data_IF_078657372769
#
_entry.id   IF_078657372769
#
_cell.length_a   1.000
_cell.length_b   1.000
_cell.length_c   1.000
_cell.angle_alpha   90.00
_cell.angle_beta   90.00
_cell.angle_gamma   90.00
#
_symmetry.space_group_name_H-M   'P 1'
#
loop_
_entity.id
_entity.type
_entity.pdbx_description
1 polymer ?
#
# COMPACT_ATOMS: atom_id res chain seq x y z
N UNK A 1 16.78 -8.16 15.86
CA UNK A 1 17.22 -8.90 14.96
C UNK A 1 16.58 -9.05 13.68
N UNK A 2 17.72 -8.83 12.26
CA UNK A 2 17.19 -9.00 11.10
C UNK A 2 16.73 -9.92 10.32
N UNK A 3 15.47 -10.67 10.00
CA UNK A 3 15.25 -11.52 9.94
C UNK A 3 15.67 -12.37 8.70
N UNK A 4 16.50 -11.80 7.78
CA UNK A 4 17.21 -12.29 6.78
C UNK A 4 18.59 -12.13 6.76
N UNK A 5 19.72 -12.47 7.48
CA UNK A 5 21.02 -12.73 7.36
C UNK A 5 21.68 -12.29 5.90
N UNK A 6 21.07 -12.23 4.54
CA UNK A 6 21.16 -12.63 3.50
C UNK A 6 20.19 -12.27 2.85
N UNK A 7 20.04 -11.07 1.86
CA UNK A 7 18.87 -10.89 0.73
C UNK A 7 18.85 -11.81 -0.84
N UNK A 8 18.17 -12.88 -1.18
CA UNK A 8 18.58 -13.67 -2.21
C UNK A 8 17.71 -12.84 -3.36
N UNK A 9 18.18 -12.25 -4.59
CA UNK A 9 17.29 -11.84 -5.38
C UNK A 9 17.47 -12.42 -6.99
N UNK A 10 16.73 -12.86 -7.13
CA UNK A 10 16.77 -13.72 -8.48
C UNK A 10 16.02 -12.98 -9.87
N UNK A 11 16.87 -13.01 -10.97
CA UNK A 11 16.57 -12.37 -11.71
C UNK A 11 16.32 -12.87 -13.09
N UNK A 12 15.00 -13.55 -13.97
CA UNK A 12 14.66 -14.15 -14.67
C UNK A 12 14.50 -13.92 -16.38
N UNK A 13 15.10 -13.53 -17.70
CA UNK A 13 15.21 -13.03 -18.55
C UNK A 13 15.58 -14.07 -19.78
N UNK A 14 14.75 -14.63 -20.73
CA UNK A 14 15.37 -15.32 -21.40
C UNK A 14 16.29 -15.02 -22.79
N UNK A 15 16.50 -13.19 -22.62
CA UNK A 15 17.72 -12.89 -23.19
C UNK A 15 19.06 -12.93 -22.25
N UNK A 16 19.70 -13.98 -22.26
CA UNK A 16 21.23 -14.16 -21.91
C UNK A 16 21.92 -12.25 -22.11
N UNK A 17 21.90 -11.57 -23.01
CA UNK A 17 22.68 -10.15 -23.25
C UNK A 17 22.56 -9.87 -21.66
N UNK A 18 20.81 -9.65 -21.40
CA UNK A 18 20.31 -8.08 -20.27
C UNK A 18 20.86 -9.43 -19.36
N UNK A 19 20.76 -10.59 -18.88
CA UNK A 19 21.09 -10.95 -17.76
C UNK A 19 22.49 -10.36 -17.28
N UNK A 20 23.65 -10.96 -18.46
CA UNK A 20 24.99 -10.57 -18.38
C UNK A 20 25.31 -9.08 -18.01
N UNK A 21 24.31 -7.78 -18.65
CA UNK A 21 24.44 -6.62 -18.44
C UNK A 21 24.02 -6.64 -17.05
N UNK A 22 22.81 -6.76 -16.36
CA UNK A 22 22.48 -6.90 -14.86
C UNK A 22 23.04 -7.49 -13.81
N UNK A 23 24.08 -8.31 -14.66
CA UNK A 23 25.38 -8.82 -13.48
C UNK A 23 26.19 -7.92 -13.16
N UNK A 24 26.92 -7.59 -14.29
CA UNK A 24 27.78 -6.76 -14.65
C UNK A 24 27.64 -5.48 -13.92
N UNK A 25 26.53 -4.82 -13.79
CA UNK A 25 25.99 -3.49 -12.78
C UNK A 25 25.80 -3.75 -11.60
N UNK A 26 25.12 -4.34 -11.38
CA UNK A 26 24.71 -5.15 -10.05
C UNK A 26 26.10 -5.98 -8.90
N UNK A 27 27.05 -5.79 -9.82
CA UNK A 27 28.33 -6.63 -9.12
C UNK A 27 29.06 -5.99 -7.79
N UNK A 28 28.79 -4.36 -7.73
CA UNK A 28 29.24 -3.49 -6.69
C UNK A 28 28.14 -3.96 -4.75
N UNK A 29 27.14 -4.31 -5.64
CA UNK A 29 26.23 -4.92 -4.63
C UNK A 29 25.74 -5.93 -4.04
N UNK A 30 26.91 -6.93 -4.37
CA UNK A 30 27.01 -8.34 -3.91
C UNK A 30 27.75 -8.43 -2.51
N UNK A 31 27.84 -7.69 -1.65
CA UNK A 31 27.93 -7.47 -0.67
C UNK A 31 27.09 -7.13 0.42
N UNK A 32 25.83 -6.70 -0.24
CA UNK A 32 24.81 -6.44 0.61
C UNK A 32 23.61 -8.06 -0.01
N UNK A 33 23.33 -8.22 -1.31
CA UNK A 33 22.80 -8.73 -2.08
C UNK A 33 23.00 -10.39 -2.27
N UNK A 34 22.33 -11.32 -2.45
CA UNK A 34 22.99 -12.56 -3.19
C UNK A 34 22.01 -12.74 -4.72
N UNK A 35 23.00 -12.80 -5.42
CA UNK A 35 22.02 -12.27 -6.30
C UNK A 35 22.53 -13.49 -7.61
N UNK A 36 21.26 -13.99 -8.21
CA UNK A 36 20.69 -15.36 -8.71
C UNK A 36 20.32 -14.76 -10.59
N UNK A 37 20.70 -15.82 -11.25
CA UNK A 37 20.28 -15.54 -12.95
C UNK A 37 19.70 -16.99 -13.19
N UNK A 38 18.51 -16.63 -14.39
CA UNK A 38 18.12 -17.68 -14.97
C UNK A 38 17.30 -17.14 -16.35
N UNK A 39 17.90 -18.40 -17.13
CA UNK A 39 16.90 -17.73 -18.78
C UNK A 39 15.56 -18.30 -18.80
N UNK A 40 15.13 -19.05 -17.88
CA UNK A 40 13.98 -19.87 -18.28
C UNK A 40 13.08 -20.32 -16.85
N UNK A 41 11.39 -20.39 -16.85
CA UNK A 41 10.83 -20.72 -15.68
C UNK A 41 11.25 -22.09 -14.83
N UNK A 42 11.48 -22.88 -15.62
CA UNK A 42 12.13 -23.75 -15.23
C UNK A 42 13.52 -24.16 -13.86
N UNK A 43 14.62 -23.46 -14.30
CA UNK A 43 15.43 -23.41 -13.71
C UNK A 43 14.98 -22.18 -12.54
N UNK A 44 14.34 -21.19 -12.90
CA UNK A 44 14.05 -20.30 -11.51
C UNK A 44 13.19 -20.30 -10.74
N UNK A 45 12.47 -21.87 -11.19
CA UNK A 45 12.01 -22.70 -9.86
C UNK A 45 12.92 -23.80 -9.28
N UNK A 46 13.62 -24.15 -9.76
CA UNK A 46 14.49 -24.82 -9.57
C UNK A 46 15.35 -24.55 -7.99
N UNK A 47 15.65 -22.99 -8.21
CA UNK A 47 16.27 -22.33 -7.12
C UNK A 47 15.30 -22.09 -6.19
N UNK A 48 14.44 -21.36 -6.73
CA UNK A 48 13.27 -21.22 -5.87
C UNK A 48 13.04 -22.73 -4.28
N UNK A 49 13.45 -23.76 -4.93
CA UNK A 49 13.25 -25.09 -4.03
C UNK A 49 14.32 -25.20 -3.14
N UNK A 50 15.46 -24.68 -3.79
CA UNK A 50 17.19 -25.20 -3.07
C UNK A 50 17.16 -23.91 -2.19
N UNK A 51 16.85 -22.25 -2.36
CA UNK A 51 16.84 -21.18 -2.00
C UNK A 51 16.16 -20.53 -1.39
N UNK A 52 16.11 -19.35 -0.19
CA UNK A 52 15.23 -18.91 0.08
C UNK A 52 14.77 -17.25 -0.87
N UNK A 53 14.53 -17.25 -1.66
CA UNK A 53 14.49 -16.03 -2.73
C UNK A 53 13.67 -15.26 -2.05
N UNK A 54 14.18 -14.08 -1.57
CA UNK A 54 13.32 -13.02 -0.56
C UNK A 54 12.51 -12.03 -2.04
N UNK A 55 13.23 -12.03 -3.56
CA UNK A 55 12.64 -11.29 -4.68
C UNK A 55 13.09 -11.93 -5.83
N UNK A 56 11.98 -12.19 -6.42
CA UNK A 56 12.14 -12.82 -7.79
C UNK A 56 11.92 -11.48 -8.73
N UNK A 57 12.45 -11.16 -9.98
CA UNK A 57 12.40 -10.40 -11.37
C UNK A 57 12.39 -10.97 -12.23
N UNK A 58 11.14 -10.90 -13.06
CA UNK A 58 10.43 -11.93 -14.27
C UNK A 58 10.28 -10.60 -14.71
N UNK A 59 10.75 -11.37 -16.35
CA UNK A 59 10.62 -10.41 -18.02
C UNK A 59 9.18 -11.22 -17.57
N UNK A 60 7.94 -10.34 -18.86
CA UNK A 60 7.18 -10.56 -19.24
C UNK A 60 7.32 -11.77 -19.88
N UNK A 61 7.45 -12.10 -20.93
CA UNK A 61 8.28 -12.72 -21.73
C UNK A 61 9.46 -13.46 -21.63
N UNK A 62 9.15 -15.70 -20.94
CA UNK A 62 10.60 -15.74 -21.32
C UNK A 62 10.62 -17.26 -21.90
N UNK A 63 11.03 -17.10 -23.20
CA UNK A 63 10.94 -17.72 -24.61
C UNK A 63 9.38 -18.02 -24.86
N UNK A 64 8.99 -19.18 -24.91
CA UNK A 64 7.41 -19.92 -25.00
C UNK A 64 6.81 -19.48 -23.83
N UNK A 65 6.86 -19.56 -22.81
CA UNK A 65 6.29 -19.32 -21.42
C UNK A 65 6.30 -17.45 -20.73
N UNK A 66 4.83 -17.49 -20.56
CA UNK A 66 4.71 -16.02 -19.60
C UNK A 66 5.55 -16.00 -18.93
N UNK A 67 5.96 -14.97 -18.33
CA UNK A 67 6.32 -14.52 -16.91
C UNK A 67 5.41 -14.23 -16.12
N UNK A 68 3.97 -14.29 -16.42
CA UNK A 68 3.27 -14.07 -15.28
C UNK A 68 2.87 -15.28 -15.60
N UNK A 69 2.71 -16.38 -15.94
CA UNK A 69 2.99 -17.69 -14.88
C UNK A 69 3.68 -18.07 -14.11
N UNK A 70 5.10 -18.06 -14.34
CA UNK A 70 5.99 -18.15 -13.60
C UNK A 70 5.41 -17.45 -11.97
N UNK A 71 4.96 -15.85 -11.89
CA UNK A 71 5.10 -15.44 -10.94
C UNK A 71 3.16 -15.82 -10.09
N UNK A 72 2.71 -16.50 -11.11
CA UNK A 72 1.51 -17.27 -10.60
C UNK A 72 2.43 -18.31 -9.93
N UNK A 73 2.93 -19.16 -10.35
CA UNK A 73 3.44 -20.46 -9.66
C UNK A 73 4.12 -19.76 -8.42
N UNK A 74 4.97 -18.91 -8.63
CA UNK A 74 5.85 -18.59 -6.93
C UNK A 74 4.95 -17.85 -6.26
N UNK A 75 3.39 -17.63 -6.48
CA UNK A 75 2.06 -16.88 -5.52
C UNK A 75 1.74 -18.07 -4.63
N UNK A 76 2.12 -19.40 -5.71
CA UNK A 76 1.08 -20.40 -4.58
C UNK A 76 1.99 -21.19 -3.92
N UNK A 77 3.16 -21.25 -4.55
CA UNK A 77 4.44 -22.25 -3.80
C UNK A 77 5.03 -21.46 -2.46
N UNK A 78 5.81 -20.59 -3.32
CA UNK A 78 6.37 -19.06 -2.63
C UNK A 78 6.09 -17.93 -1.99
N UNK A 79 4.80 -17.85 -1.26
CA UNK A 79 4.22 -16.99 -1.12
C UNK A 79 5.27 -15.40 -0.41
N UNK A 80 5.84 -15.97 0.46
CA UNK A 80 6.68 -15.25 0.85
C UNK A 80 8.25 -14.57 0.07
N UNK A 81 7.72 -14.71 -1.36
CA UNK A 81 8.65 -14.61 -2.06
C UNK A 81 7.95 -13.26 -3.12
N UNK A 82 8.92 -11.81 -2.76
CA UNK A 82 8.43 -10.74 -3.46
C UNK A 82 8.27 -10.44 -4.90
N UNK A 83 6.73 -10.67 -5.99
CA UNK A 83 7.21 -10.68 -7.21
C UNK A 83 7.03 -9.26 -7.71
N UNK A 84 8.18 -9.33 -8.51
CA UNK A 84 8.29 -7.89 -9.45
C UNK A 84 8.47 -8.71 -11.22
N UNK A 85 7.51 -7.57 -12.11
CA UNK A 85 7.32 -7.82 -13.35
C UNK A 85 8.30 -6.90 -14.14
N UNK A 86 9.52 -7.69 -14.86
CA UNK A 86 10.24 -6.47 -15.47
C UNK A 86 10.21 -6.42 -17.22
N UNK A 87 9.21 -5.17 -17.74
CA UNK A 87 8.93 -5.29 -19.24
C UNK A 87 9.25 -4.17 -19.73
N UNK A 88 9.00 -4.11 -21.12
CA UNK A 88 9.35 -3.00 -21.98
C UNK A 88 8.27 -3.25 -23.08
N UNK A 89 6.96 -3.52 -22.95
CA UNK A 89 6.26 -3.95 -23.79
C UNK A 89 4.97 -4.26 -22.74
N UNK A 90 4.84 -3.39 -21.94
CA UNK A 90 4.06 -2.42 -21.03
C UNK A 90 2.55 -2.86 -21.93
N UNK A 91 2.34 -2.32 -22.71
CA UNK A 91 1.03 -1.72 -23.40
C UNK A 91 0.44 -3.16 -23.80
N UNK A 92 1.14 -4.20 -23.74
CA UNK A 92 0.63 -5.45 -24.66
C UNK A 92 0.52 -6.67 -23.84
N UNK A 93 0.75 -6.86 -22.43
CA UNK A 93 0.40 -7.72 -21.22
C UNK A 93 -0.99 -7.33 -20.72
N UNK A 94 -2.12 -8.33 -20.69
CA UNK A 94 -3.46 -8.48 -20.25
C UNK A 94 -3.45 -7.64 -19.32
N UNK A 95 -4.16 -6.39 -18.70
CA UNK A 95 -3.77 -5.58 -17.19
C UNK A 95 -4.45 -7.27 -16.17
N UNK A 96 -4.95 -8.34 -16.53
CA UNK A 96 -5.46 -9.11 -15.33
C UNK A 96 -3.85 -10.00 -15.15
N UNK A 97 -3.34 -9.78 -15.91
CA UNK A 97 -1.94 -10.39 -15.56
C UNK A 97 -1.06 -10.09 -14.60
N UNK A 98 -0.98 -8.70 -15.04
CA UNK A 98 -0.16 -7.63 -14.13
C UNK A 98 -0.81 -7.21 -12.93
N UNK A 99 -2.01 -7.49 -12.88
CA UNK A 99 -2.91 -6.45 -11.11
C UNK A 99 -2.50 -8.21 -10.24
N UNK A 100 -2.47 -9.71 -10.23
CA UNK A 100 -2.79 -10.51 -9.94
C UNK A 100 -1.92 -11.35 -9.26
N UNK A 101 -0.28 -11.14 -9.81
CA UNK A 101 0.82 -12.11 -9.75
C UNK A 101 1.79 -11.32 -9.17
N UNK A 102 1.78 -9.93 -9.63
CA UNK A 102 3.09 -9.42 -9.41
C UNK A 102 2.35 -8.71 -8.35
N UNK A 103 3.35 -8.13 -7.33
CA UNK A 103 3.42 -7.01 -6.42
C UNK A 103 3.92 -5.70 -7.15
N UNK A 104 4.69 -5.31 -8.21
CA UNK A 104 4.84 -4.43 -8.69
C UNK A 104 5.32 -4.83 -10.12
N UNK A 105 5.45 -3.79 -11.08
CA UNK A 105 5.77 -3.66 -12.72
C UNK A 105 7.01 -2.55 -12.58
N UNK A 106 7.93 -2.73 -13.28
CA UNK A 106 9.14 -2.17 -13.59
C UNK A 106 9.37 -2.25 -15.23
N UNK A 107 9.27 -1.23 -15.39
CA UNK A 107 9.84 -0.68 -17.46
C UNK A 107 10.72 -1.11 -17.90
N UNK A 108 10.93 -1.37 -18.76
CA UNK A 108 11.94 -1.24 -19.78
C UNK A 108 12.03 0.56 -20.73
N UNK A 109 12.94 0.76 -20.94
CA UNK A 109 14.11 0.75 -20.36
C UNK A 109 14.34 1.31 -18.82
N UNK A 110 14.44 0.79 -17.73
CA UNK A 110 15.00 1.51 -16.26
C UNK A 110 16.28 1.01 -16.40
N UNK A 111 16.93 2.68 -15.76
CA UNK A 111 18.37 3.04 -15.41
C UNK A 111 18.58 1.81 -14.01
N UNK A 112 19.56 1.46 -14.17
CA UNK A 112 20.07 0.88 -13.20
C UNK A 112 19.76 1.44 -11.43
N UNK A 113 20.27 2.79 -11.61
CA UNK A 113 20.02 3.23 -10.11
C UNK A 113 18.71 3.20 -9.60
N UNK A 114 17.81 3.56 -10.71
CA UNK A 114 16.03 3.59 -10.74
C UNK A 114 15.81 1.83 -9.45
N UNK A 115 16.40 1.05 -10.53
CA UNK A 115 16.54 -0.57 -10.28
C UNK A 115 16.82 -0.65 -8.83
N UNK A 116 18.01 -0.46 -8.41
CA UNK A 116 18.73 -0.34 -7.07
C UNK A 116 17.61 0.26 -6.22
N UNK A 117 17.47 1.52 -6.25
CA UNK A 117 16.72 2.19 -5.22
C UNK A 117 15.06 1.33 -5.03
N UNK A 118 14.33 0.75 -6.39
CA UNK A 118 12.86 -0.06 -6.06
C UNK A 118 13.41 -1.18 -4.63
N UNK A 119 15.17 -2.03 -5.36
CA UNK A 119 15.26 -3.77 -4.84
C UNK A 119 15.52 -3.12 -3.25
N UNK A 120 16.31 -2.01 -3.16
CA UNK A 120 16.51 -1.09 -1.56
C UNK A 120 15.34 -0.94 -1.07
N UNK A 121 14.14 -0.63 -1.32
CA UNK A 121 13.46 -0.37 -0.34
C UNK A 121 12.43 -1.30 -0.49
N UNK A 122 11.90 -2.43 -1.33
CA UNK A 122 11.67 -3.63 -1.06
C UNK A 122 12.13 -4.54 -0.14
N UNK A 123 13.26 -4.06 0.16
CA UNK A 123 14.00 -4.81 1.57
C UNK A 123 13.75 -4.45 2.98
N UNK A 124 13.87 -2.95 2.77
CA UNK A 124 13.93 -2.09 4.02
C UNK A 124 12.18 -2.02 4.55
N UNK A 125 11.18 -2.23 3.42
CA UNK A 125 9.78 -2.65 3.88
C UNK A 125 9.56 -4.00 4.37
N UNK A 126 10.60 -5.31 3.83
CA UNK A 126 10.45 -6.29 4.74
C UNK A 126 10.74 -6.83 6.28
N UNK A 127 12.04 -5.30 6.53
CA UNK A 127 12.37 -4.79 7.94
C UNK A 127 11.67 -4.39 8.49
N UNK A 128 10.10 -3.79 8.25
CA UNK A 128 9.16 -3.35 9.16
C UNK A 128 7.94 -4.58 9.19
N UNK A 129 8.43 -5.86 8.56
CA UNK A 129 7.64 -6.52 8.85
C UNK A 129 8.38 -7.97 9.93
N UNK A 130 8.60 -7.49 11.44
CA UNK A 130 9.12 -8.33 11.89
C UNK A 130 8.44 -9.33 12.01
N UNK A 131 7.87 -10.27 11.75
CA UNK A 131 7.26 -11.32 11.08
C UNK A 131 6.54 -12.10 9.94
N UNK A 132 8.02 -13.39 9.46
CA UNK A 132 7.07 -13.66 8.38
C UNK A 132 6.04 -14.24 7.69
N UNK A 133 5.13 -14.78 9.34
CA UNK A 133 3.90 -15.08 8.61
C UNK A 133 2.75 -13.65 8.34
N UNK A 134 3.53 -12.64 8.61
CA UNK A 134 2.69 -11.25 8.00
C UNK A 134 3.44 -10.86 6.99
N UNK A 135 4.37 -11.04 6.36
CA UNK A 135 5.13 -11.05 5.43
C UNK A 135 4.20 -12.11 4.25
N UNK A 136 4.52 -13.21 4.57
CA UNK A 136 3.68 -14.15 3.49
C UNK A 136 2.46 -14.14 3.21
N UNK A 137 1.00 -13.90 4.35
CA UNK A 137 -0.17 -13.13 4.30
C UNK A 137 -0.13 -11.92 3.57
N UNK A 138 0.65 -11.18 3.69
CA UNK A 138 0.44 -9.72 2.78
C UNK A 138 1.10 -10.09 1.23
N UNK A 139 1.74 -11.02 1.04
CA UNK A 139 2.49 -11.28 -0.70
C UNK A 139 1.76 -12.05 -1.06
N UNK A 140 0.60 -12.76 -0.20
CA UNK A 140 -0.58 -13.81 -0.89
C UNK A 140 -1.50 -12.85 -1.41
N UNK A 141 -1.68 -11.72 -0.85
CA UNK A 141 -3.09 -10.81 -1.14
C UNK A 141 -2.84 -10.19 -2.72
N UNK A 142 -3.82 -10.97 -3.80
CA UNK A 142 -4.04 -10.37 -5.07
C UNK A 142 -4.86 -9.04 -5.16
N UNK A 143 -5.72 -8.83 -4.51
CA UNK A 143 -6.92 -8.15 -4.02
C UNK A 143 -6.91 -7.41 -2.92
N UNK A 144 -7.71 -6.00 -2.23
CA UNK A 144 -8.17 -6.03 -1.01
C UNK A 144 -9.38 -5.62 -1.21
N UNK A 145 -10.42 -6.27 -0.31
CA UNK A 145 -12.13 -6.26 -0.76
C UNK A 145 -12.34 -4.76 -0.28
N UNK A 146 -13.55 -4.57 -0.83
CA UNK A 146 -14.01 -3.62 -0.47
C UNK A 146 -15.44 -3.34 -0.03
N UNK A 147 -15.91 -2.31 0.30
CA UNK A 147 -17.70 -2.44 0.61
C UNK A 147 -18.51 -2.44 -0.20
N UNK A 148 -19.56 -3.69 0.50
CA UNK A 148 -20.78 -4.21 -0.28
C UNK A 148 -21.83 -2.86 -1.09
N UNK A 149 -21.55 -1.65 -0.39
CA UNK A 149 -22.36 -0.72 -0.96
C UNK A 149 -21.23 0.32 -2.18
N UNK A 150 -19.88 0.53 -1.48
CA UNK A 150 -19.17 0.62 -2.33
C UNK A 150 -19.10 -0.11 -3.93
N UNK A 151 -18.93 -1.11 -3.70
CA UNK A 151 -18.34 -1.89 -4.90
C UNK A 151 -20.04 -2.62 -5.60
N UNK A 152 -21.33 -2.41 -4.94
CA UNK A 152 -22.94 -2.17 -5.44
C UNK A 152 -22.23 -0.69 -6.55
N UNK A 153 -22.33 0.32 -6.06
CA UNK A 153 -22.50 1.53 -6.82
C UNK A 153 -21.66 1.95 -7.65
N UNK A 154 -20.25 0.74 -7.97
CA UNK A 154 -19.20 0.67 -8.95
C UNK A 154 -19.74 0.10 -10.34
N UNK A 155 -20.61 -1.01 -9.74
CA UNK A 155 -20.67 -1.85 -10.89
C UNK A 155 -22.21 -1.20 -11.62
N UNK A 156 -22.99 -0.22 -10.71
CA UNK A 156 -24.31 0.01 -11.16
C UNK A 156 -23.69 1.33 -12.25
N UNK A 157 -22.21 1.89 -11.68
CA UNK A 157 -22.19 2.95 -12.33
C UNK A 157 -21.34 2.81 -13.74
N UNK A 158 -20.75 1.99 -13.68
CA UNK A 158 -19.96 0.90 -15.05
C UNK A 158 -20.74 0.38 -15.64
N UNK A 159 -21.96 0.05 -15.88
CA UNK A 159 -23.41 -0.23 -16.52
C UNK A 159 -24.11 0.94 -16.73
N UNK A 160 -24.18 2.31 -15.92
CA UNK A 160 -24.77 2.94 -17.27
C UNK A 160 -24.16 3.77 -18.16
N UNK A 161 -25.20 3.81 -19.61
CA UNK A 161 -24.53 4.76 -20.50
C UNK A 161 -24.04 6.20 -19.79
N UNK A 162 -25.03 6.84 -19.11
CA UNK A 162 -24.72 8.33 -18.48
C UNK A 162 -23.64 8.48 -17.43
N UNK A 163 -22.84 7.20 -17.11
CA UNK A 163 -21.44 7.82 -16.05
C UNK A 163 -20.43 8.46 -16.58
N UNK A 164 -20.08 9.27 -15.45
CA UNK A 164 -18.55 10.02 -15.68
C UNK A 164 -17.45 9.74 -14.95
N UNK A 165 -16.09 10.63 -15.75
CA UNK A 165 -15.16 10.08 -15.02
C UNK A 165 -15.13 10.77 -13.35
N UNK A 166 -15.72 11.44 -12.98
CA UNK A 166 -16.25 12.13 -12.04
C UNK A 166 -16.68 11.30 -11.35
N UNK A 167 -17.84 10.89 -11.53
CA UNK A 167 -18.35 10.36 -10.86
C UNK A 167 -18.01 8.65 -10.33
N UNK A 168 -17.10 8.03 -11.21
CA UNK A 168 -16.08 6.61 -11.09
C UNK A 168 -15.17 7.09 -9.82
N UNK A 169 -14.83 8.81 -10.25
CA UNK A 169 -13.40 8.93 -9.46
C UNK A 169 -13.80 9.06 -8.28
N UNK A 170 -15.20 9.87 -8.01
CA UNK A 170 -15.87 9.65 -6.29
C UNK A 170 -15.69 8.53 -5.30
N UNK A 171 -16.47 7.59 -6.42
CA UNK A 171 -16.87 5.97 -5.85
C UNK A 171 -15.51 5.37 -5.32
N UNK A 172 -14.68 5.46 -6.36
CA UNK A 172 -13.38 4.75 -5.84
C UNK A 172 -12.51 5.36 -4.82
N UNK A 173 -12.51 7.11 -4.74
CA UNK A 173 -11.81 7.88 -3.80
C UNK A 173 -12.56 7.45 -2.53
N UNK A 174 -13.82 7.06 -2.40
CA UNK A 174 -14.43 6.58 -0.47
C UNK A 174 -14.29 5.52 -0.79
N UNK A 175 -13.27 4.95 -0.99
CA UNK A 175 -13.55 2.92 -0.47
C UNK A 175 -12.34 2.81 -0.84
N UNK A 176 -11.46 2.46 0.51
CA UNK A 176 -9.74 1.99 0.61
C UNK A 176 -9.42 0.85 -0.49
N UNK A 177 -10.01 -0.43 -0.81
CA UNK A 177 -9.58 -0.85 -1.61
C UNK A 177 -9.75 -1.34 -2.93
N UNK A 178 -10.88 -0.07 -3.44
CA UNK A 178 -10.67 0.05 -4.52
C UNK A 178 -9.67 1.41 -4.75
N UNK A 179 -9.31 2.20 -4.15
CA UNK A 179 -8.05 3.42 -4.40
C UNK A 179 -7.50 2.42 -3.94
N UNK A 180 -6.88 1.55 -3.11
CA UNK A 180 -5.58 1.23 -3.13
C UNK A 180 -5.27 0.23 -4.06
N UNK A 181 -6.06 -0.37 -4.76
CA UNK A 181 -6.10 -1.17 -5.70
C UNK A 181 -6.19 -0.30 -7.21
N UNK A 182 -6.63 0.62 -7.58
CA UNK A 182 -6.50 1.70 -9.03
C UNK A 182 -5.36 2.47 -8.58
N UNK A 183 -4.76 3.03 -7.62
CA UNK A 183 -3.45 3.20 -7.67
C UNK A 183 -2.15 2.41 -7.73
N UNK A 184 -2.20 1.18 -7.07
CA UNK A 184 -1.07 0.12 -7.45
C UNK A 184 -1.18 0.08 -9.10
N UNK A 185 -2.36 -0.01 -9.80
CA UNK A 185 -2.73 0.08 -11.23
C UNK A 185 -1.82 0.96 -12.20
N UNK A 186 -2.01 2.57 -11.78
CA UNK A 186 -1.73 3.76 -12.66
C UNK A 186 0.07 3.67 -12.14
N UNK A 187 -0.11 3.25 -10.85
CA UNK A 187 1.57 3.74 -10.68
C UNK A 187 2.48 1.95 -10.81
N UNK A 188 1.85 1.69 -11.13
CA UNK A 188 2.55 0.00 -12.11
C UNK A 188 3.32 0.86 -13.25
N UNK A 189 4.51 0.48 -13.80
CA UNK A 189 5.23 0.94 -14.90
C UNK A 189 4.26 0.30 -16.34
N UNK A 190 3.16 -0.29 -16.12
CA UNK A 190 2.27 -0.40 -17.14
C UNK A 190 1.72 1.21 -17.65
N UNK A 191 1.30 1.93 -16.73
CA UNK A 191 0.77 3.19 -17.90
C UNK A 191 2.17 4.32 -18.45
N UNK A 192 3.20 3.69 -17.93
CA UNK A 192 4.38 4.48 -18.37
C UNK A 192 4.35 5.67 -18.23
N UNK A 193 3.78 6.18 -16.72
CA UNK A 193 3.82 7.59 -16.41
C UNK A 193 5.23 8.31 -15.89
N UNK A 194 5.55 9.20 -16.24
CA UNK A 194 6.30 9.86 -15.94
C UNK A 194 6.36 10.29 -14.59
N UNK A 195 5.41 10.20 -13.46
CA UNK A 195 4.92 10.75 -12.27
C UNK A 195 3.96 9.72 -11.41
N UNK A 196 4.71 9.70 -10.65
CA UNK A 196 3.81 8.55 -9.46
C UNK A 196 2.68 9.66 -9.22
N UNK A 197 1.36 8.53 -9.07
CA UNK A 197 -0.25 9.07 -9.13
C UNK A 197 -0.65 9.09 -7.76
N UNK A 198 -0.92 9.69 -7.04
CA UNK A 198 -1.77 9.56 -5.65
C UNK A 198 -2.94 10.17 -5.62
N UNK A 199 -3.61 10.08 -6.48
CA UNK A 199 -5.10 10.92 -6.41
C UNK A 199 -6.01 9.52 -7.20
N UNK A 200 -6.86 9.27 -6.53
CA UNK A 200 -7.41 7.98 -7.21
C UNK A 200 -8.62 8.55 -8.09
N UNK A 201 -9.10 9.93 -8.35
CA UNK A 201 -10.09 10.46 -9.21
C UNK A 201 -9.19 10.89 -10.65
N UNK A 202 -8.04 11.00 -10.22
CA UNK A 202 -6.65 11.55 -11.06
C UNK A 202 -6.32 10.34 -11.76
N UNK A 203 -6.37 9.52 -11.42
CA UNK A 203 -6.12 7.83 -11.54
C UNK A 203 -7.45 7.17 -13.01
N UNK A 204 -8.54 7.82 -12.32
CA UNK A 204 -9.81 7.46 -13.26
C UNK A 204 -9.34 8.00 -14.52
N UNK A 205 -9.22 9.62 -14.19
CA UNK A 205 -9.16 10.40 -15.47
C UNK A 205 -7.95 9.91 -16.41
N UNK A 206 -6.81 9.50 -16.06
CA UNK A 206 -5.64 8.69 -16.97
C UNK A 206 -6.28 7.29 -17.48
N UNK A 207 -6.85 6.59 -16.59
CA UNK A 207 -7.38 5.26 -17.23
C UNK A 207 -8.62 5.58 -18.23
N UNK A 208 -9.79 6.47 -17.93
CA UNK A 208 -10.40 6.01 -18.50
C UNK A 208 -11.62 5.24 -18.17
N UNK A 209 -13.30 5.33 -18.60
CA UNK A 209 -13.99 4.86 -18.02
C UNK A 209 -13.89 3.38 -18.92
N UNK A 210 -13.74 3.30 -20.14
CA UNK A 210 -13.55 1.82 -20.58
C UNK A 210 -12.55 1.10 -19.93
N UNK A 211 -11.22 1.21 -19.54
CA UNK A 211 -10.31 0.77 -19.17
C UNK A 211 -10.68 0.35 -17.40
N UNK A 212 -11.22 1.39 -16.90
CA UNK A 212 -11.77 1.11 -15.70
C UNK A 212 -13.12 -0.22 -15.43
N UNK A 213 -13.69 -0.02 -16.32
CA UNK A 213 -15.25 -1.05 -17.02
C UNK A 213 -14.41 -2.28 -17.21
N UNK A 214 -13.40 -2.51 -17.54
CA UNK A 214 -12.95 -3.73 -18.39
C UNK A 214 -11.67 -4.28 -17.04
N UNK A 215 -11.04 -3.45 -15.98
CA UNK A 215 -11.00 -3.60 -15.31
C UNK A 215 -11.80 -4.44 -14.19
N UNK A 216 -12.47 -3.82 -13.92
CA UNK A 216 -13.44 -4.05 -12.38
C UNK A 216 -14.28 -5.56 -12.70
N UNK A 217 -14.96 -5.06 -14.32
CA UNK A 217 -16.00 -6.26 -14.60
C UNK A 217 -15.07 -7.52 -14.94
N UNK A 218 -13.94 -7.16 -15.78
CA UNK A 218 -13.36 -8.31 -16.53
C UNK A 218 -12.17 -9.19 -16.26
N UNK A 219 -11.62 -8.58 -15.15
CA UNK A 219 -10.19 -8.69 -14.43
C UNK A 219 -10.74 -8.95 -12.57
N UNK A 220 -12.08 -8.64 -12.33
CA UNK A 220 -12.31 -8.76 -10.90
C UNK A 220 -11.03 -8.47 -10.35
N UNK A 221 -11.05 -7.18 -10.40
CA UNK A 221 -9.75 -6.18 -9.54
C UNK A 221 -10.34 -5.80 -8.33
N UNK A 222 -11.55 -5.81 -8.14
CA UNK A 222 -12.17 -5.22 -6.97
C UNK A 222 -13.05 -6.83 -6.42
N UNK A 223 -12.86 -6.76 -5.05
CA UNK A 223 -13.39 -7.81 -4.42
C UNK A 223 -14.10 -7.57 -2.91
N UNK A 224 -15.63 -7.53 -2.90
CA UNK A 224 -16.71 -7.79 -1.86
C UNK A 224 -16.18 -8.24 -0.71
N UNK A 225 -16.42 -7.32 0.28
CA UNK A 225 -15.85 -7.52 1.62
C UNK A 225 -17.30 -8.40 2.24
N UNK A 226 -16.82 -9.56 2.89
CA UNK A 226 -18.04 -10.10 3.64
C UNK A 226 -18.73 -9.57 4.85
N UNK A 227 -20.23 -9.58 4.74
CA UNK A 227 -20.97 -8.58 5.53
C UNK A 227 -20.43 -9.56 6.84
N UNK A 228 -20.19 -10.54 7.43
CA UNK A 228 -19.69 -10.99 8.85
C UNK A 228 -18.55 -10.82 9.20
N UNK A 229 -17.74 -10.14 8.30
CA UNK A 229 -16.68 -9.67 8.44
C UNK A 229 -16.47 -8.20 9.00
N UNK A 230 -17.53 -7.51 8.30
CA UNK A 230 -18.00 -6.29 8.57
C UNK A 230 -18.44 -5.89 9.92
N UNK A 231 -19.59 -6.34 10.11
CA UNK A 231 -20.52 -6.60 11.47
C UNK A 231 -19.40 -6.90 12.61
N UNK A 232 -18.20 -7.99 12.45
CA UNK A 232 -17.39 -8.57 13.37
C UNK A 232 -16.80 -7.40 14.02
N UNK A 233 -15.88 -6.80 13.05
CA UNK A 233 -14.83 -6.03 13.18
C UNK A 233 -14.74 -4.33 13.23
N UNK A 234 -16.36 -4.28 12.99
CA UNK A 234 -17.14 -2.94 12.83
C UNK A 234 -16.31 -1.99 11.44
N UNK A 235 -16.23 -2.44 10.50
CA UNK A 235 -15.46 -2.36 9.72
C UNK A 235 -15.91 -0.85 8.65
N UNK A 236 -17.10 -0.26 9.21
CA UNK A 236 -17.57 0.78 8.46
C UNK A 236 -16.69 1.94 9.01
N UNK A 237 -17.32 1.89 10.49
CA UNK A 237 -16.13 3.10 11.41
C UNK A 237 -14.76 2.97 10.91
N UNK A 238 -13.88 2.44 10.17
CA UNK A 238 -12.42 2.32 10.05
C UNK A 238 -12.53 3.41 8.69
N UNK A 239 -13.58 3.02 7.53
CA UNK A 239 -13.64 3.91 6.66
C UNK A 239 -14.51 5.35 6.83
N UNK A 240 -14.83 5.61 7.82
CA UNK A 240 -14.99 6.58 7.99
C UNK A 240 -14.12 7.69 8.55
N UNK A 241 -13.77 7.05 9.55
CA UNK A 241 -12.29 7.31 10.46
C UNK A 241 -11.00 7.85 9.21
N UNK A 242 -10.77 6.54 8.19
CA UNK A 242 -9.75 6.93 7.14
C UNK A 242 -9.98 7.90 6.44
N UNK A 243 -11.36 8.48 5.84
CA UNK A 243 -12.41 9.48 5.12
C UNK A 243 -12.40 11.14 6.06
N UNK A 244 -11.84 11.10 7.88
CA UNK A 244 -11.82 11.72 8.16
C UNK A 244 -10.09 12.65 8.44
N UNK A 245 -9.39 11.18 8.57
CA UNK A 245 -8.11 11.71 8.62
C UNK A 245 -7.66 12.50 7.13
N UNK A 246 -7.66 11.67 6.20
CA UNK A 246 -7.70 12.24 4.71
C UNK A 246 -8.25 13.78 4.66
N UNK A 247 -9.92 14.19 5.22
CA UNK A 247 -10.36 15.21 5.16
C UNK A 247 -9.37 16.35 6.31
N UNK A 248 -8.97 15.68 6.94
CA UNK A 248 -8.64 16.88 7.94
C UNK A 248 -7.39 17.44 7.36
N UNK A 249 -6.31 16.10 7.18
CA UNK A 249 -5.02 16.31 6.32
C UNK A 249 -4.97 17.38 4.96
N UNK A 250 -6.29 17.35 4.12
CA UNK A 250 -6.10 18.40 3.39
C UNK A 250 -6.39 19.27 3.79
N UNK A 251 -7.29 19.69 5.34
CA UNK A 251 -7.14 21.18 5.88
C UNK A 251 -5.73 21.56 6.49
N UNK A 252 -5.03 20.72 7.36
CA UNK A 252 -3.96 21.14 7.90
C UNK A 252 -2.69 21.71 7.06
N UNK A 253 -2.81 20.63 5.90
CA UNK A 253 -2.15 21.11 4.68
C UNK A 253 -2.34 22.30 4.29
N UNK A 254 -3.57 22.56 4.04
CA UNK A 254 -3.85 24.04 3.24
C UNK A 254 -3.46 25.10 4.52
N UNK A 255 -4.03 24.97 5.38
CA UNK A 255 -3.15 25.99 6.55
C UNK A 255 -1.75 25.92 6.53
N UNK A 256 -1.22 25.35 6.17
CA UNK A 256 0.47 25.40 6.07
C UNK A 256 0.76 25.91 4.64
N UNK A 257 -0.10 25.97 4.07
CA UNK A 257 -0.03 26.90 2.34
C UNK A 257 0.40 25.97 1.37
N UNK A 258 0.04 24.42 1.57
CA UNK A 258 0.28 23.21 0.61
C UNK A 258 -0.70 24.13 -0.47
N UNK A 259 -0.15 23.57 -1.97
CA UNK A 259 -0.89 23.90 -2.99
C UNK A 259 -1.50 22.12 -3.55
N UNK A 260 -2.53 22.39 -4.33
CA UNK A 260 -3.24 21.12 -4.46
C UNK A 260 -2.58 19.86 -5.01
N UNK A 261 -1.57 20.00 -5.61
CA UNK A 261 -0.41 19.29 -5.69
C UNK A 261 -0.09 18.49 -5.11
N UNK A 262 0.77 19.30 -3.94
CA UNK A 262 1.39 18.67 -2.73
C UNK A 262 0.65 17.69 -1.96
N UNK A 263 -1.03 18.64 -1.84
CA UNK A 263 -1.81 17.78 -0.99
C UNK A 263 -2.51 16.26 -1.59
N UNK A 264 -1.98 15.56 -2.78
CA UNK A 264 -2.27 14.60 -2.70
C UNK A 264 -1.92 13.44 -2.74
N UNK A 265 -0.60 13.26 -2.20
CA UNK A 265 0.27 12.26 -1.51
C UNK A 265 -0.27 12.02 -0.27
N UNK A 266 0.11 13.87 0.75
CA UNK A 266 -0.23 13.48 2.25
C UNK A 266 -2.14 12.76 2.51
N UNK A 267 -2.75 13.45 1.42
CA UNK A 267 -4.22 13.16 1.60
C UNK A 267 -4.60 11.46 1.40
N UNK A 268 -3.82 11.12 0.13
CA UNK A 268 -4.10 9.71 0.23
C UNK A 268 -3.22 8.75 1.28
N UNK A 269 -2.27 9.27 1.85
CA UNK A 269 -1.79 8.46 2.72
C UNK A 269 -2.23 8.65 4.16
N UNK A 270 -3.40 9.74 4.19
CA UNK A 270 -4.33 9.76 5.73
C UNK A 270 -5.40 9.39 5.59
N UNK A 271 -6.10 8.86 3.91
CA UNK A 271 -6.71 7.98 3.53
C UNK A 271 -6.41 5.86 3.76
N UNK A 272 -4.60 6.11 3.62
CA UNK A 272 -4.52 4.59 3.58
C UNK A 272 -4.13 4.23 4.78
N UNK A 273 -3.36 5.15 5.97
CA UNK A 273 -3.21 4.91 7.17
C UNK A 273 -3.52 3.78 8.07
N UNK A 274 -4.54 3.45 8.22
CA UNK A 274 -5.09 1.80 8.88
C UNK A 274 -5.01 0.84 7.85
N UNK A 275 -5.10 0.83 6.38
CA UNK A 275 -4.93 0.16 5.58
C UNK A 275 -4.93 -1.48 5.87
N UNK A 276 -3.49 -1.30 7.24
CA UNK A 276 -3.20 -2.51 7.42
C UNK A 276 -4.51 -3.17 8.75
N UNK A 277 -5.18 -2.61 9.05
CA UNK A 277 -6.29 -3.12 9.97
C UNK A 277 -7.09 -3.89 9.08
N UNK A 278 -7.70 -4.01 7.63
CA UNK A 278 -8.18 -4.45 6.60
C UNK A 278 -7.50 -5.49 6.34
N UNK A 279 -6.58 -5.50 6.01
CA UNK A 279 -5.60 -6.71 6.07
C UNK A 279 -6.10 -7.38 6.74
N UNK A 280 -5.52 -7.36 7.98
CA UNK A 280 -5.69 -8.19 9.12
C UNK A 280 -6.96 -8.93 9.40
N UNK A 281 -8.21 -8.08 9.21
CA UNK A 281 -9.48 -8.25 9.56
C UNK A 281 -9.69 -9.33 8.15
N UNK A 282 -9.11 -9.14 7.21
CA UNK A 282 -9.62 -9.67 5.97
C UNK A 282 -9.36 -11.41 5.98
N UNK A 283 -7.93 -11.67 6.77
CA UNK A 283 -6.43 -12.83 6.19
C UNK A 283 -6.30 -13.38 7.72
N UNK A 284 -7.01 -12.82 9.11
CA UNK A 284 -6.53 -13.26 9.92
C UNK A 284 -7.05 -13.40 11.31
N UNK A 285 -8.56 -13.93 10.83
CA UNK A 285 -9.90 -12.99 11.30
C UNK A 285 -9.64 -13.77 13.11
N UNK A 286 -9.48 -15.39 13.17
CA UNK A 286 -9.83 -15.31 15.10
C UNK A 286 -8.53 -14.95 15.70
N UNK A 287 -7.53 -14.37 15.12
CA UNK A 287 -6.37 -14.36 16.47
C UNK A 287 -6.36 -12.66 16.08
N UNK A 288 -6.83 -11.85 15.38
CA UNK A 288 -7.24 -10.56 15.01
C UNK A 288 -8.45 -9.92 16.13
N UNK A 289 -9.33 -10.82 15.95
CA UNK A 289 -10.78 -11.19 16.99
C UNK A 289 -10.26 -11.35 18.22
N UNK A 290 -9.22 -11.70 18.85
CA UNK A 290 -8.82 -11.86 19.83
C UNK A 290 -7.91 -10.55 20.65
N UNK A 291 -7.18 -10.04 19.36
CA UNK A 291 -6.31 -8.93 19.39
C UNK A 291 -7.24 -7.61 19.74
N UNK A 292 -8.09 -7.36 19.10
CA UNK A 292 -9.45 -6.26 18.76
C UNK A 292 -9.98 -6.11 20.09
N UNK A 293 -10.54 -7.51 20.71
CA UNK A 293 -11.21 -7.64 21.81
C UNK A 293 -10.32 -7.03 22.99
N UNK A 294 -9.22 -7.51 23.07
CA UNK A 294 -8.51 -7.09 24.33
C UNK A 294 -7.86 -5.93 24.37
N UNK A 295 -7.63 -5.24 23.52
CA UNK A 295 -7.57 -3.95 23.04
C UNK A 295 -8.80 -3.08 23.80
N UNK A 296 -10.08 -3.43 23.32
CA UNK A 296 -11.48 -2.86 23.81
C UNK A 296 -11.45 -3.23 25.10
N UNK A 297 -11.48 -4.35 25.77
CA UNK A 297 -11.41 -4.79 26.87
C UNK A 297 -10.56 -4.33 27.97
N UNK A 298 -9.38 -3.86 27.91
CA UNK A 298 -8.15 -3.08 28.08
C UNK A 298 -8.15 -1.75 28.09
N UNK A 299 -8.41 -1.12 27.32
CA UNK A 299 -8.67 -0.04 26.84
C UNK A 299 -7.37 0.80 26.43
N UNK A 300 -6.99 -0.25 25.68
CA UNK A 300 -5.37 0.26 24.94
C UNK A 300 -5.64 0.22 23.30
N UNK A 301 -4.78 0.80 22.81
CA UNK A 301 -4.53 1.94 21.49
C UNK A 301 -4.10 0.13 20.87
N UNK A 302 -4.85 0.52 19.94
CA UNK A 302 -5.14 -0.80 18.99
C UNK A 302 -4.05 -1.53 18.44
N UNK A 303 -2.69 -0.37 18.23
CA UNK A 303 -1.19 -0.90 17.49
C UNK A 303 -0.23 -1.40 18.41
N UNK A 304 -0.67 -1.14 20.28
CA UNK A 304 0.29 -1.67 21.25
C UNK A 304 0.03 -3.05 21.19
N UNK A 305 -1.13 -3.40 21.14
CA UNK A 305 -1.99 -4.83 21.64
C UNK A 305 -1.46 -5.63 20.42
N UNK A 306 -1.21 -4.94 18.81
CA UNK A 306 -1.10 -5.85 18.43
C UNK A 306 0.63 -5.83 17.90
N UNK A 307 1.41 -5.19 18.32
CA UNK A 307 2.99 -5.26 18.31
C UNK A 307 3.01 -6.23 18.96
N UNK A 308 2.14 -6.36 20.48
CA UNK A 308 2.57 -7.45 21.39
C UNK A 308 2.39 -8.54 20.81
N UNK A 309 1.17 -8.43 20.36
CA UNK A 309 0.80 -10.32 19.74
C UNK A 309 1.36 -11.03 18.21
N UNK A 310 1.64 -9.50 17.46
CA UNK A 310 1.87 -9.97 16.18
C UNK A 310 3.22 -9.29 15.97
N UNK A 311 3.82 -8.84 16.31
CA UNK A 311 5.41 -8.19 16.27
C UNK A 311 5.63 -7.20 15.29
N UNK A 312 4.36 -6.86 14.90
CA UNK A 312 4.34 -5.73 14.07
C UNK A 312 2.65 -4.84 14.22
N UNK A 313 2.56 -4.14 14.08
CA UNK A 313 0.91 -3.44 13.68
C UNK A 313 0.73 -2.76 12.47
N UNK A 314 -0.80 -2.78 12.55
CA UNK A 314 -1.42 -2.73 10.84
C UNK A 314 -0.76 -1.13 10.46
N UNK A 315 -0.10 -0.50 10.94
CA UNK A 315 1.03 1.33 10.31
C UNK A 315 2.08 0.34 9.51
N UNK A 316 2.33 -0.95 9.97
CA UNK A 316 4.03 -1.32 9.13
C UNK A 316 3.13 -2.64 8.16
N UNK A 317 2.21 -2.84 8.47
CA UNK A 317 1.21 -3.96 7.20
C UNK A 317 1.41 -3.21 6.27
N UNK A 318 0.21 -2.14 6.50
CA UNK A 318 -0.42 -1.29 5.50
C UNK A 318 0.85 -0.60 4.60
N UNK A 319 2.10 -0.17 5.08
CA UNK A 319 3.06 0.53 4.95
C UNK A 319 4.14 -0.90 3.41
N UNK A 320 3.95 -1.42 4.43
CA UNK A 320 4.79 -2.76 3.39
C UNK A 320 3.69 -3.20 2.05
N UNK A 321 2.48 -3.34 2.21
CA UNK A 321 1.64 -3.04 0.95
C UNK A 321 1.73 -2.06 0.05
N UNK A 322 1.51 -1.05 0.74
CA UNK A 322 1.55 0.11 -0.33
C UNK A 322 3.20 0.34 -0.85
N UNK A 323 4.04 0.11 -0.01
CA UNK A 323 5.22 -0.04 -0.84
C UNK A 323 5.69 -0.86 -1.64
N UNK A 324 5.14 -2.50 -1.53
CA UNK A 324 5.23 -3.50 -2.90
C UNK A 324 4.56 -3.22 -3.80
N UNK A 325 2.95 -2.24 -3.38
CA UNK A 325 2.67 -1.99 -4.47
C UNK A 325 2.63 -0.75 -5.67
N UNK A 326 4.23 -0.10 -5.35
CA UNK A 326 4.69 1.02 -6.04
C UNK A 326 4.59 2.07 -5.39
N UNK A 327 3.27 2.87 -4.40
CA UNK A 327 2.71 3.71 -4.12
C UNK A 327 3.66 4.84 -4.03
N UNK A 328 3.41 6.34 -3.95
CA UNK A 328 4.77 6.86 -3.54
C UNK A 328 5.39 6.79 -2.09
N UNK A 329 6.94 6.56 -1.96
CA UNK A 329 7.89 6.28 -0.65
C UNK A 329 7.40 7.30 0.64
N UNK A 330 7.07 8.61 0.25
CA UNK A 330 6.81 9.74 1.45
C UNK A 330 5.12 9.53 2.04
N UNK A 331 4.29 8.89 1.03
CA UNK A 331 2.80 8.21 1.95
C UNK A 331 3.88 6.59 2.57
N UNK A 332 3.83 6.14 1.91
CA UNK A 332 4.56 4.80 2.55
C UNK A 332 4.91 5.35 3.91
N UNK A 333 6.04 6.02 3.91
CA UNK A 333 6.96 6.25 5.26
C UNK A 333 5.22 6.76 6.33
N UNK A 334 4.96 8.23 5.68
CA UNK A 334 3.55 8.72 6.34
C UNK A 334 2.54 7.40 6.97
N UNK A 335 2.58 6.49 6.69
CA UNK A 335 1.35 5.17 6.79
C UNK A 335 2.60 3.82 7.57
N UNK A 336 3.83 4.17 7.88
CA UNK A 336 4.56 3.15 8.82
C UNK A 336 4.70 4.33 9.94
N UNK A 337 5.00 5.28 9.74
CA UNK A 337 5.02 6.23 11.30
C UNK A 337 3.94 6.69 11.60
N UNK A 338 2.74 6.61 11.13
CA UNK A 338 1.47 7.37 11.89
C UNK A 338 1.26 7.16 13.39
N UNK A 339 1.75 5.94 14.10
CA UNK A 339 2.25 6.41 15.42
C UNK A 339 3.00 6.89 16.09
N UNK A 340 4.56 7.10 15.31
CA UNK A 340 5.57 7.02 16.18
C UNK A 340 5.73 8.74 16.04
N UNK A 341 5.76 9.35 16.97
CA UNK A 341 6.27 10.54 16.85
C UNK A 341 7.73 11.34 16.84
N UNK A 342 8.45 10.20 17.36
CA UNK A 342 9.90 10.42 16.81
C UNK A 342 10.47 10.66 15.30
N UNK A 343 9.61 10.16 14.73
CA UNK A 343 10.00 9.93 13.52
C UNK A 343 9.52 11.39 12.63
N UNK A 344 8.54 12.02 13.54
CA UNK A 344 7.98 13.59 12.77
C UNK A 344 8.77 14.60 12.99
N UNK A 345 8.61 15.24 11.83
CA UNK A 345 9.18 16.81 11.90
C UNK A 345 8.71 17.20 10.94
N UNK A 346 8.39 19.02 10.55
CA UNK A 346 8.42 20.08 9.88
C UNK A 346 8.66 19.77 8.29
N UNK A 347 9.70 19.02 8.43
CA UNK A 347 10.42 18.74 7.09
C UNK A 347 10.03 17.69 6.28
N UNK A 348 9.46 16.75 7.08
CA UNK A 348 8.83 15.70 6.34
C UNK A 348 6.92 15.90 6.84
N UNK A 349 6.55 16.78 5.82
CA UNK A 349 5.46 17.47 5.97
C UNK A 349 4.00 15.98 5.64
N UNK A 350 4.22 15.29 5.19
CA UNK A 350 3.45 14.40 4.73
C UNK A 350 3.08 12.94 5.58
N UNK A 351 4.39 12.94 6.31
CA UNK A 351 4.17 12.44 7.92
C UNK A 351 3.62 13.26 9.41
N UNK A 352 4.03 14.54 9.39
CA UNK A 352 3.57 15.28 10.10
C UNK A 352 2.24 15.58 9.81
N UNK A 353 1.60 15.27 8.92
CA UNK A 353 -0.37 15.76 8.44
C UNK A 353 -0.65 14.62 9.12
N UNK A 354 -0.42 13.34 8.58
CA UNK A 354 -0.72 12.37 8.80
C UNK A 354 -0.81 11.37 9.97
N UNK A 355 0.19 12.02 11.17
CA UNK A 355 0.17 11.50 12.25
C UNK A 355 -0.53 12.74 13.58
N UNK A 356 -1.09 14.08 12.77
CA UNK A 356 -1.37 14.85 13.55
C UNK A 356 -2.57 14.81 13.23
N UNK A 357 -3.17 14.86 12.05
CA UNK A 357 -4.81 14.15 11.79
C UNK A 357 -4.71 13.15 12.78
N UNK A 358 -4.59 11.96 12.63
CA UNK A 358 -4.59 11.29 13.58
C UNK A 358 -4.65 11.17 14.59
N UNK A 359 -3.87 12.02 15.60
CA UNK A 359 -3.77 12.13 16.84
C UNK A 359 -4.47 13.05 16.89
N UNK A 360 -4.92 13.89 16.50
CA UNK A 360 -6.01 15.62 17.63
C UNK A 360 -7.32 14.69 17.06
N UNK A 361 -7.83 13.79 15.76
CA UNK A 361 -8.97 12.88 15.65
C UNK A 361 -8.93 12.17 17.13
N UNK A 362 -8.35 11.24 17.32
CA UNK A 362 -8.63 10.14 18.38
C UNK A 362 -8.81 11.01 19.79
N UNK A 363 -7.73 12.07 20.03
CA UNK A 363 -8.17 12.67 21.25
C UNK A 363 -9.36 13.68 21.37
N UNK A 364 -9.86 14.13 20.17
CA UNK A 364 -10.59 15.12 20.36
C UNK A 364 -12.58 14.18 20.15
N UNK A 365 -12.19 13.12 19.65
CA UNK A 365 -13.54 12.28 19.92
C UNK A 365 -14.03 10.97 20.27
N UNK A 366 -12.75 10.58 21.25
CA UNK A 366 -13.00 9.37 21.97
C UNK A 366 -12.36 9.52 23.91
N UNK A 367 -12.68 10.28 24.47
CA UNK A 367 -12.20 10.33 25.86
C UNK A 367 -12.20 9.21 26.24
N UNK A 368 -12.35 8.11 26.26
CA UNK A 368 -11.65 7.21 27.20
C UNK A 368 -10.43 6.98 26.46
N UNK A 369 -9.74 6.85 25.05
CA UNK A 369 -8.57 6.65 24.82
C UNK A 369 -7.69 8.05 24.53
N UNK A 370 -8.29 9.41 25.43
CA UNK A 370 -7.34 10.56 25.63
C UNK A 370 -6.23 10.36 25.98
N UNK A 371 -6.02 8.89 26.83
CA UNK A 371 -4.44 9.36 27.65
C UNK A 371 -3.36 8.89 26.96
N UNK A 372 -3.83 7.90 25.45
CA UNK A 372 -3.16 7.17 25.16
C UNK A 372 -2.61 8.34 23.66
N UNK A 373 -3.50 9.35 23.37
CA UNK A 373 -3.23 9.90 22.29
C UNK A 373 -2.82 11.23 22.89
N UNK A 374 -1.93 11.94 23.46
CA UNK A 374 -1.45 13.10 24.02
C UNK A 374 -0.64 14.22 23.21
N UNK A 375 -1.52 15.29 23.10
CA UNK A 375 -1.04 16.31 22.07
C UNK A 375 0.09 16.97 22.40
N UNK A 376 1.13 17.10 23.38
CA UNK A 376 2.09 17.22 23.82
C UNK A 376 3.46 17.07 23.27
N UNK A 377 3.53 15.75 22.46
CA UNK A 377 4.28 15.67 21.52
C UNK A 377 4.04 16.33 20.22
N UNK A 378 2.84 16.09 19.62
CA UNK A 378 2.32 17.24 18.13
C UNK A 378 2.71 18.67 18.10
N UNK A 379 2.18 19.17 19.76
CA UNK A 379 2.69 20.77 20.26
C UNK A 379 4.00 21.41 20.57
N UNK A 380 5.38 20.02 21.24
CA UNK A 380 6.60 20.42 20.88
C UNK A 380 7.36 20.23 19.53
N UNK A 381 6.53 19.41 18.51
CA UNK A 381 6.82 19.55 17.23
C UNK A 381 6.34 21.16 16.42
N UNK A 382 5.11 21.58 16.76
CA UNK A 382 4.32 22.40 16.14
C UNK A 382 4.99 24.23 16.87
N UNK A 383 5.19 23.58 17.93
CA UNK A 383 4.85 25.31 18.68
C UNK A 383 3.51 25.46 19.32
N UNK A 384 3.33 26.58 20.64
CA UNK A 384 1.94 26.45 20.65
C UNK A 384 1.17 27.38 19.51
N UNK A 385 1.45 28.72 18.79
CA UNK A 385 0.79 28.91 18.10
C UNK A 385 0.05 28.16 16.94
N UNK A 386 1.01 27.34 16.31
CA UNK A 386 0.40 26.31 14.93
C UNK A 386 -0.05 25.20 15.67
N UNK A 387 0.47 24.80 16.61
CA UNK A 387 -0.83 23.61 17.66
C UNK A 387 -2.28 24.14 17.97
N UNK A 388 -2.02 25.78 18.34
CA UNK A 388 -3.68 26.12 18.59
C UNK A 388 -4.47 25.96 17.17
N UNK A 389 -3.75 26.42 16.30
CA UNK A 389 -4.52 26.83 15.03
C UNK A 389 -4.88 25.05 14.71
N UNK A 390 -3.91 24.41 14.48
CA UNK A 390 -4.22 23.22 14.08
C UNK A 390 -5.94 22.60 15.14
N UNK A 391 -5.43 22.37 16.31
CA UNK A 391 -6.60 22.16 17.35
C UNK A 391 -8.03 22.60 16.69
N UNK A 392 -7.71 23.96 16.58
CA UNK A 392 -8.95 24.34 16.09
C UNK A 392 -9.80 24.30 14.62
N UNK A 393 -8.38 23.94 13.98
CA UNK A 393 -9.00 23.34 12.35
C UNK A 393 -9.46 21.95 12.89
N UNK A 394 -9.20 21.10 13.57
CA UNK A 394 -9.97 19.93 14.01
C UNK A 394 -11.10 19.37 14.67
N UNK A 395 -10.91 20.72 15.49
CA UNK A 395 -12.70 21.02 15.87
C UNK A 395 -13.87 21.17 15.39
N UNK A 396 -13.58 22.38 14.85
CA UNK A 396 -14.51 22.69 13.55
C UNK A 396 -14.64 21.57 12.57
N UNK A 397 -13.31 21.07 12.42
CA UNK A 397 -13.91 19.85 11.28
C UNK A 397 -14.22 18.91 11.82
N UNK A 398 -14.50 18.37 12.59
CA UNK A 398 -15.05 17.18 13.90
C UNK A 398 -16.77 17.82 13.58
N UNK A 399 -17.07 19.21 14.27
CA UNK A 399 -18.37 19.92 14.31
C UNK A 399 -19.01 19.82 13.44
N UNK A 400 -18.37 20.69 11.70
CA UNK A 400 -18.89 20.19 10.75
C UNK A 400 -19.33 18.83 10.57
N UNK A 401 -19.03 17.59 10.86
CA UNK A 401 -19.57 16.43 10.08
C UNK A 401 -20.53 16.09 10.79
N UNK A 402 -21.04 16.26 12.22
CA UNK A 402 -22.69 15.82 13.19
C UNK A 402 -23.31 17.12 12.70
N UNK A 403 -23.28 18.30 12.10
CA UNK A 403 -24.28 18.64 11.18
C UNK A 403 -24.19 18.05 9.73
#
# INVERSE_FOLDING_TARGET
MKLFDTNHLLFVDSDRNQLEALKRTLRDHNDQWQLHFCDSSASALELLHQLPIAIIISETQLGSKSGSELLKQVQQQYPSTTRLLFSGQALRTPAQEIVHHAHQFIAKPCDTQTLIVILERVIQLRDLLNNPAMTEMVNSLGSLPSLPASYQQMIEALQSEDTSLAEIGEIVAKDLGMSTKLLQMVNSAFFGLPQQISSPQHAVTLLGIETVSNLALGAAIFSRLDQALIDEFKLEPLWQHSQSVSGLVRQLGMAMGMSRQELETPVMAGMLHDLGKLILASQNQDEYRRIVKQATQEILPLFETEAEALWCHHAGIGAYLMGLWGLPFSAVEAVAHHHNHEYQSIDRKDCLLVYGANLLLHWLSDEQYRQHYDPQSLQSLLGDEEFNRWHKIAQEYLDGQTT
#
